data_IF_843390583600
#
_entry.id   IF_843390583600
#
_cell.length_a   1.000
_cell.length_b   1.000
_cell.length_c   1.000
_cell.angle_alpha   90.00
_cell.angle_beta   90.00
_cell.angle_gamma   90.00
#
_symmetry.space_group_name_H-M   'P 1'
#
loop_
_entity.id
_entity.type
_entity.pdbx_description
1 polymer ?
#
# COMPACT_ATOMS: atom_id res chain seq x y z
N UNK A 1 -5.96 -15.99 -16.36
CA UNK A 1 -6.70 -14.98 -16.58
C UNK A 1 -7.02 -14.36 -15.37
N UNK A 2 -6.88 -12.93 -15.45
CA UNK A 2 -6.60 -12.14 -14.82
C UNK A 2 -8.43 -11.85 -14.65
N UNK A 3 -8.78 -12.22 -12.96
CA UNK A 3 -10.50 -12.14 -12.98
C UNK A 3 -10.67 -10.83 -12.66
N UNK A 4 -12.13 -10.22 -13.09
CA UNK A 4 -12.23 -8.79 -13.04
C UNK A 4 -11.94 -7.74 -11.83
N UNK A 5 -12.02 -8.44 -11.11
CA UNK A 5 -11.47 -7.88 -9.27
C UNK A 5 -10.17 -7.66 -9.43
N UNK A 6 -8.82 -8.50 -10.00
CA UNK A 6 -7.59 -7.89 -10.19
C UNK A 6 -7.47 -6.44 -10.22
N UNK A 7 -7.40 -6.09 -11.57
CA UNK A 7 -7.40 -4.83 -12.63
C UNK A 7 -7.50 -3.57 -11.09
N UNK A 8 -8.53 -3.58 -10.40
CA UNK A 8 -9.29 -2.55 -9.79
C UNK A 8 -8.64 -2.68 -8.06
N UNK A 9 -7.83 -3.74 -7.89
CA UNK A 9 -7.20 -3.86 -6.54
C UNK A 9 -5.90 -3.99 -6.53
N UNK A 10 -4.95 -4.18 -7.64
CA UNK A 10 -4.01 -3.86 -8.03
C UNK A 10 -3.68 -1.99 -8.23
N UNK A 11 -4.93 -1.63 -9.14
CA UNK A 11 -4.64 -0.12 -9.27
C UNK A 11 -4.65 0.76 -7.78
N UNK A 12 -6.06 0.08 -6.99
CA UNK A 12 -6.57 0.98 -5.47
C UNK A 12 -4.83 0.52 -4.60
N UNK A 13 -3.86 -0.69 -5.05
CA UNK A 13 -2.98 -1.01 -4.04
C UNK A 13 -1.81 0.09 -4.66
N UNK A 14 -1.60 0.16 -5.43
CA UNK A 14 0.00 1.07 -6.14
C UNK A 14 -0.77 2.58 -5.75
N UNK A 15 -2.14 2.84 -6.33
CA UNK A 15 -2.45 4.33 -6.34
C UNK A 15 -2.12 4.64 -4.74
N UNK A 16 -2.67 3.64 -3.43
CA UNK A 16 -2.33 4.30 -1.92
C UNK A 16 -1.02 3.90 -1.56
N UNK A 17 -0.46 3.43 -2.83
CA UNK A 17 0.96 3.47 -2.08
C UNK A 17 2.03 4.43 -2.44
N UNK A 18 1.49 5.40 -4.02
CA UNK A 18 2.06 6.43 -4.38
C UNK A 18 1.68 7.49 -3.57
N UNK A 19 0.38 8.00 -3.04
CA UNK A 19 -0.13 8.65 -1.79
C UNK A 19 0.63 8.65 -1.04
N UNK A 20 0.59 7.27 -0.19
CA UNK A 20 1.80 7.01 1.19
C UNK A 20 2.97 7.72 1.05
N UNK A 21 3.79 7.36 0.00
CA UNK A 21 4.85 8.04 -0.46
C UNK A 21 4.95 9.14 -0.64
N UNK A 22 3.64 10.25 -1.23
CA UNK A 22 3.56 11.61 -1.30
C UNK A 22 3.14 12.52 -0.09
N UNK A 23 3.08 11.80 1.18
CA UNK A 23 2.12 12.04 2.47
C UNK A 23 3.54 12.03 3.44
N UNK A 24 3.94 11.09 3.01
CA UNK A 24 5.69 10.81 4.05
C UNK A 24 6.72 11.90 3.17
N UNK A 25 6.24 12.33 2.33
CA UNK A 25 7.42 13.11 1.50
C UNK A 25 6.99 14.50 2.67
N UNK A 26 6.46 14.61 2.71
CA UNK A 26 5.42 16.17 3.12
C UNK A 26 5.56 15.74 4.22
N UNK A 27 5.96 15.00 5.15
CA UNK A 27 6.12 15.15 6.36
C UNK A 27 7.33 14.87 6.88
N UNK A 28 8.15 14.52 6.12
CA UNK A 28 9.93 14.40 6.06
C UNK A 28 10.32 16.07 5.75
N UNK A 29 9.90 16.46 4.77
CA UNK A 29 9.91 18.09 4.31
C UNK A 29 9.68 19.09 5.15
N UNK A 30 8.52 18.41 5.87
CA UNK A 30 8.00 19.28 6.88
C UNK A 30 9.10 20.28 7.71
N UNK A 31 8.46 22.43 7.97
CA UNK A 31 9.66 22.89 8.41
C UNK A 31 8.73 23.61 9.51
N UNK A 32 8.93 24.41 10.50
CA UNK A 32 8.70 25.47 11.30
C UNK A 32 8.64 26.79 10.33
N UNK A 33 8.19 27.99 11.10
CA UNK A 33 8.29 28.97 10.16
C UNK A 33 9.48 29.16 10.11
N UNK A 34 10.40 28.93 11.17
CA UNK A 34 11.66 29.32 11.34
C UNK A 34 12.98 28.67 10.31
N UNK A 35 12.46 27.93 9.46
CA UNK A 35 12.78 27.27 8.44
C UNK A 35 13.67 25.62 8.97
N UNK A 36 13.80 25.74 10.08
CA UNK A 36 13.83 23.98 10.77
C UNK A 36 12.87 23.00 10.61
N UNK A 37 13.53 21.89 10.27
CA UNK A 37 13.40 20.68 10.15
C UNK A 37 11.90 20.86 11.58
N UNK A 38 10.49 20.68 11.16
CA UNK A 38 9.84 20.39 13.11
C UNK A 38 8.72 18.92 12.47
N UNK A 39 8.94 17.93 13.02
CA UNK A 39 8.39 16.56 13.39
C UNK A 39 7.07 16.67 13.25
N UNK A 40 6.65 17.81 14.08
CA UNK A 40 5.81 18.29 15.03
C UNK A 40 4.62 19.09 13.74
N UNK A 41 4.97 19.63 12.73
CA UNK A 41 4.41 20.55 12.15
C UNK A 41 4.11 19.68 11.15
N UNK A 42 4.52 18.29 10.72
CA UNK A 42 4.14 17.02 9.82
C UNK A 42 3.58 15.80 10.32
N UNK A 43 3.24 15.95 11.28
CA UNK A 43 2.94 14.81 11.96
C UNK A 43 1.46 14.03 11.56
N UNK A 44 0.36 15.27 10.87
CA UNK A 44 -1.04 15.03 10.65
C UNK A 44 -0.47 14.04 9.25
N UNK A 45 0.71 14.58 8.20
CA UNK A 45 0.98 13.88 7.09
C UNK A 45 1.52 12.52 6.85
N UNK A 46 2.52 12.42 8.42
CA UNK A 46 2.40 10.75 9.10
C UNK A 46 1.66 9.60 9.24
N UNK A 47 0.37 10.56 9.79
CA UNK A 47 -0.74 9.19 9.95
C UNK A 47 -1.43 9.16 8.73
N UNK A 48 -1.54 9.94 7.73
CA UNK A 48 -2.63 10.02 6.63
C UNK A 48 -1.66 9.26 5.47
N UNK A 49 0.03 8.91 5.64
CA UNK A 49 0.85 8.13 5.10
C UNK A 49 0.53 6.70 5.68
N UNK A 50 0.63 6.38 6.88
CA UNK A 50 0.24 5.46 7.34
C UNK A 50 -1.03 4.41 7.04
N UNK A 51 -2.34 5.54 7.50
CA UNK A 51 -3.68 5.13 6.72
C UNK A 51 -4.19 4.22 5.49
N UNK A 52 -2.74 5.33 4.09
CA UNK A 52 -3.03 5.13 3.12
C UNK A 52 -1.72 3.62 2.81
N UNK A 53 -0.77 3.43 3.29
CA UNK A 53 0.17 2.26 3.33
C UNK A 53 -0.82 0.88 4.01
N UNK A 54 -1.61 1.51 5.33
CA UNK A 54 -2.16 0.13 5.43
C UNK A 54 -3.20 -0.57 4.76
N UNK A 55 -4.23 0.40 3.93
CA UNK A 55 -5.10 0.50 3.06
C UNK A 55 -4.41 -0.34 1.83
N UNK A 56 -3.38 0.06 1.27
CA UNK A 56 -2.51 -0.34 0.25
C UNK A 56 -2.27 -1.84 0.35
N UNK A 57 -1.65 -2.17 1.59
CA UNK A 57 -1.51 -3.54 2.24
C UNK A 57 -2.43 -4.49 1.89
N UNK A 58 -3.54 -4.16 2.52
CA UNK A 58 -4.62 -4.64 2.46
C UNK A 58 -5.21 -5.18 1.42
N UNK A 59 -4.90 -3.89 0.54
CA UNK A 59 -5.10 -4.50 -1.35
C UNK A 59 -4.69 -5.73 -1.66
N UNK A 60 -3.34 -5.69 -1.42
CA UNK A 60 -2.07 -6.45 -2.23
C UNK A 60 -2.48 -8.21 -1.39
N UNK A 61 -3.00 -7.88 -0.13
CA UNK A 61 -2.70 -8.74 0.40
C UNK A 61 -4.07 -10.21 0.22
N UNK A 62 -5.42 -9.07 -0.20
CA UNK A 62 -6.72 -10.03 -0.46
C UNK A 62 -6.27 -10.25 -1.85
N UNK A 63 -5.63 -9.62 -2.90
CA UNK A 63 -5.39 -10.02 -4.35
C UNK A 63 -4.57 -11.47 -3.81
N UNK A 64 -3.45 -11.47 -2.99
CA UNK A 64 -3.01 -12.71 -3.01
C UNK A 64 -4.05 -14.34 -1.92
N UNK A 65 -4.68 -13.70 -1.23
CA UNK A 65 -5.27 -14.83 -0.74
C UNK A 65 -6.57 -15.12 -1.18
N UNK A 66 -7.08 -14.43 -2.55
CA UNK A 66 -8.31 -14.61 -2.72
C UNK A 66 -7.51 -15.76 -4.40
N UNK A 67 -6.43 -15.49 -4.72
CA UNK A 67 -6.05 -16.92 -5.45
C UNK A 67 -6.11 -18.44 -4.86
N UNK A 68 -7.06 -19.38 -5.35
CA UNK A 68 -6.64 -20.59 -4.57
C UNK A 68 -5.08 -21.01 -5.20
N UNK A 69 -4.32 -21.53 -4.21
CA UNK A 69 -3.16 -22.30 -4.55
C UNK A 69 -3.91 -23.36 -5.35
N UNK A 70 -3.62 -23.21 -6.56
CA UNK A 70 -3.44 -24.43 -7.18
C UNK A 70 -2.57 -25.70 -6.80
N UNK A 71 -2.62 -26.66 -5.84
CA UNK A 71 -2.00 -27.82 -5.26
C UNK A 71 -1.95 -28.31 -6.71
N UNK A 72 -0.92 -28.37 -7.30
CA UNK A 72 -0.36 -29.18 -8.50
C UNK A 72 -0.70 -30.44 -8.00
N UNK A 73 -2.26 -31.15 -8.78
CA UNK A 73 -2.05 -32.68 -8.93
C UNK A 73 -1.07 -33.42 -8.90
N UNK A 74 -0.15 -34.07 -7.71
CA UNK A 74 0.73 -34.96 -7.69
C UNK A 74 0.21 -36.33 -8.46
N UNK A 75 0.38 -36.32 -9.64
CA UNK A 75 -0.31 -37.45 -10.58
C UNK A 75 0.99 -38.40 -9.78
N UNK A 76 0.30 -38.98 -8.58
CA UNK A 76 1.41 -40.35 -8.17
C UNK A 76 0.71 -40.90 -9.33
N UNK A 77 1.38 -41.48 -10.32
CA UNK A 77 1.11 -42.36 -11.20
C UNK A 77 1.99 -43.44 -10.43
N UNK A 78 1.27 -44.47 -9.55
CA UNK A 78 1.73 -45.80 -9.75
C UNK A 78 0.47 -47.08 -9.28
#
# INVERSE_FOLDING_TARGET
MMKGLDIPLWAVGTAGTVYALYEFMRFATAKDPAGFQDVWAGVGHLYVALAAAAAAAACIVWAFVRRPRVMEEIHVTK
#
